data_IF_718297265687
#
_entry.id   IF_718297265687
#
_cell.length_a   1.000
_cell.length_b   1.000
_cell.length_c   1.000
_cell.angle_alpha   90.00
_cell.angle_beta   90.00
_cell.angle_gamma   90.00
#
_symmetry.space_group_name_H-M   'P 1'
#
loop_
_entity.id
_entity.type
_entity.pdbx_description
1 polymer ?
#
# COMPACT_ATOMS: atom_id res chain seq x y z
N UNK A 1 -14.85 -3.44 -6.61
CA UNK A 1 -14.37 -4.42 -5.58
C UNK A 1 -14.67 -4.38 -3.82
N UNK A 2 -13.21 -3.17 -3.65
CA UNK A 2 -12.98 -2.63 -2.01
C UNK A 2 -14.58 -2.67 -1.57
N UNK A 3 -15.29 -1.78 -2.47
CA UNK A 3 -17.03 -1.50 -1.96
C UNK A 3 -18.07 -2.47 -1.44
N UNK A 4 -17.59 -2.97 -2.93
CA UNK A 4 -18.52 -4.49 -2.07
C UNK A 4 -18.23 -5.15 -0.74
N UNK A 5 -17.06 -5.51 -0.84
CA UNK A 5 -16.49 -6.12 0.41
C UNK A 5 -16.74 -5.57 1.64
N UNK A 6 -16.43 -4.18 2.10
CA UNK A 6 -17.03 -3.31 2.85
C UNK A 6 -18.75 -3.38 3.31
N UNK A 7 -19.50 -3.63 1.97
CA UNK A 7 -20.88 -3.49 2.05
C UNK A 7 -21.10 -4.80 2.89
N UNK A 8 -20.40 -6.07 2.22
CA UNK A 8 -20.70 -7.59 2.74
C UNK A 8 -19.79 -7.49 4.14
N UNK A 9 -18.76 -6.67 4.84
CA UNK A 9 -18.41 -6.67 5.87
C UNK A 9 -18.37 -6.02 6.84
N UNK A 10 -19.12 -5.16 7.05
CA UNK A 10 -19.63 -3.94 7.43
C UNK A 10 -19.23 -3.49 9.07
N UNK A 11 -18.46 -3.98 9.93
CA UNK A 11 -17.59 -4.57 11.25
C UNK A 11 -16.41 -4.36 10.48
N UNK A 12 -16.06 -4.77 9.54
CA UNK A 12 -14.28 -4.78 9.55
C UNK A 12 -13.65 -3.68 8.59
N UNK A 13 -12.13 -3.39 8.84
CA UNK A 13 -11.80 -2.22 8.01
C UNK A 13 -10.58 -3.13 7.63
N UNK A 14 -10.44 -2.30 6.22
CA UNK A 14 -9.49 -3.09 4.97
C UNK A 14 -8.14 -2.40 4.88
N UNK A 15 -7.02 -3.39 5.08
CA UNK A 15 -5.72 -2.57 4.56
C UNK A 15 -5.51 -3.07 3.04
N UNK A 16 -5.64 -2.26 2.35
CA UNK A 16 -5.63 -2.63 0.98
C UNK A 16 -3.87 -2.47 0.83
N UNK A 17 -3.10 -3.61 0.40
CA UNK A 17 -1.85 -3.42 -0.27
C UNK A 17 -1.90 -3.77 -2.00
N UNK A 18 -1.44 -2.90 -2.52
CA UNK A 18 -0.96 -2.56 -4.54
C UNK A 18 -0.23 -2.38 -4.94
N UNK A 19 -0.03 -2.45 -6.34
CA UNK A 19 1.34 -2.09 -6.65
C UNK A 19 1.22 -0.61 -6.84
N UNK A 20 2.62 -0.17 -7.09
CA UNK A 20 3.10 1.39 -7.56
C UNK A 20 1.77 2.02 -8.50
N UNK A 21 1.33 1.21 -9.74
CA UNK A 21 0.35 1.45 -10.37
C UNK A 21 -0.86 2.06 -9.96
N UNK A 22 -1.10 1.06 -8.91
CA UNK A 22 -2.73 1.74 -7.75
C UNK A 22 -2.39 2.63 -7.03
N UNK A 23 -1.19 2.93 -6.09
CA UNK A 23 -0.53 4.36 -5.32
C UNK A 23 -2.06 5.34 -6.29
N UNK A 24 -2.33 6.10 -7.15
CA UNK A 24 -3.62 7.10 -6.54
C UNK A 24 -4.65 6.52 -6.06
N UNK A 25 -5.14 5.09 -5.91
CA UNK A 25 -5.89 5.27 -4.89
C UNK A 25 -6.10 5.61 -3.31
N UNK A 26 -4.88 5.86 -2.81
CA UNK A 26 -5.10 6.47 -1.71
C UNK A 26 -5.63 7.64 -1.73
N UNK A 27 -5.83 8.54 -2.80
CA UNK A 27 -6.62 9.76 -3.09
C UNK A 27 -8.22 9.19 -3.10
N UNK A 28 -8.56 7.88 -3.03
CA UNK A 28 -9.96 7.27 -3.40
C UNK A 28 -10.50 7.46 -1.93
N UNK A 29 -11.75 8.28 -1.88
CA UNK A 29 -12.71 7.94 -0.96
C UNK A 29 -12.76 6.15 -1.03
N UNK A 30 -12.54 5.57 0.02
CA UNK A 30 -12.70 4.23 0.03
C UNK A 30 -13.44 3.99 1.34
N UNK A 31 -14.32 3.31 1.70
CA UNK A 31 -14.86 2.88 2.95
C UNK A 31 -14.09 1.89 3.81
N UNK A 32 -13.65 2.68 5.08
CA UNK A 32 -12.83 1.85 6.11
C UNK A 32 -11.90 1.36 5.27
N UNK A 33 -11.03 1.65 4.83
CA UNK A 33 -10.05 1.24 4.43
C UNK A 33 -8.66 1.77 4.25
N UNK A 34 -7.51 1.41 4.41
CA UNK A 34 -6.08 2.05 4.30
C UNK A 34 -5.40 1.62 2.99
N UNK A 35 -4.58 2.44 2.69
CA UNK A 35 -3.85 2.00 1.40
C UNK A 35 -2.08 2.00 1.59
N UNK A 36 -1.71 0.97 1.82
CA UNK A 36 -0.01 1.02 1.23
C UNK A 36 0.40 0.65 -0.21
N UNK A 37 1.00 1.05 -0.55
CA UNK A 37 1.69 0.92 -2.24
C UNK A 37 2.88 1.41 -2.26
N UNK A 38 3.88 1.33 -2.91
CA UNK A 38 5.18 1.64 -4.00
C UNK A 38 4.68 3.30 -3.60
N UNK A 39 5.36 4.27 -3.59
CA UNK A 39 5.99 5.52 -3.87
C UNK A 39 7.01 5.96 -5.34
N UNK A 40 7.03 6.43 -6.16
CA UNK A 40 7.65 7.22 -7.28
C UNK A 40 9.03 7.60 -6.29
N UNK A 41 10.63 7.54 -6.43
CA UNK A 41 11.50 8.35 -5.29
C UNK A 41 11.95 9.86 -5.80
N UNK A 42 10.66 10.66 -6.96
CA UNK A 42 10.84 11.49 -7.03
C UNK A 42 9.78 12.55 -6.45
N UNK A 43 8.68 11.81 -6.15
CA UNK A 43 7.25 11.58 -5.42
C UNK A 43 7.47 13.64 -5.27
N UNK A 44 6.59 14.54 -5.31
CA UNK A 44 6.13 15.56 -4.94
C UNK A 44 5.27 15.77 -3.63
N UNK A 45 6.47 15.81 -2.52
CA UNK A 45 6.06 15.90 -1.00
C UNK A 45 5.70 17.25 -0.15
N UNK A 46 5.14 17.56 0.29
CA UNK A 46 4.68 18.55 1.27
C UNK A 46 4.54 18.87 2.34
N UNK A 47 4.60 19.89 2.83
CA UNK A 47 4.29 20.00 4.58
C UNK A 47 2.76 19.72 4.83
N UNK A 48 2.14 19.33 5.86
CA UNK A 48 0.82 20.01 6.13
C UNK A 48 0.73 21.99 6.14
N UNK A 49 -0.41 21.69 6.02
CA UNK A 49 -0.82 23.56 5.32
C UNK A 49 -0.70 23.93 6.95
N UNK A 50 -0.49 25.05 7.03
CA UNK A 50 -0.67 25.78 8.72
C UNK A 50 -1.72 26.19 8.83
N UNK A 51 -2.50 26.16 10.17
CA UNK A 51 -3.50 25.99 10.46
C UNK A 51 -3.54 27.69 9.85
N UNK A 52 -5.01 28.42 9.37
CA UNK A 52 -5.45 29.69 9.01
C UNK A 52 -5.40 30.79 10.12
N UNK A 53 -4.87 31.82 9.41
CA UNK A 53 -4.60 33.05 10.84
C UNK A 53 -5.75 33.88 10.71
N UNK A 54 -6.02 34.24 11.81
CA UNK A 54 -7.53 35.10 12.36
C UNK A 54 -6.97 35.95 11.33
N UNK A 55 -8.25 36.67 10.77
CA UNK A 55 -8.42 37.90 9.98
C UNK A 55 -7.64 37.45 8.82
N UNK A 56 -7.08 36.35 8.02
CA UNK A 56 -6.89 35.91 6.86
C UNK A 56 -7.58 36.09 5.72
N UNK A 57 -7.54 37.02 4.58
CA UNK A 57 -8.96 36.86 3.50
C UNK A 57 -8.10 36.32 2.60
N UNK A 58 -9.21 35.24 1.76
CA UNK A 58 -8.72 34.27 1.06
C UNK A 58 -8.77 32.76 1.09
N UNK A 59 -9.02 32.09 0.22
CA UNK A 59 -8.49 30.70 0.35
C UNK A 59 -8.16 29.83 0.93
N UNK A 60 -7.93 29.18 2.41
CA UNK A 60 -7.17 28.57 3.11
C UNK A 60 -6.30 27.55 1.87
N UNK A 61 -4.75 27.78 2.75
CA UNK A 61 -3.42 27.61 1.68
C UNK A 61 -3.92 25.79 1.62
N UNK A 62 -3.44 24.67 0.98
CA UNK A 62 -4.51 23.25 0.87
C UNK A 62 -2.98 22.68 1.00
N UNK A 63 -1.46 23.00 0.83
CA UNK A 63 -0.36 22.60 1.30
C UNK A 63 0.58 23.21 1.71
N UNK A 64 1.52 22.83 2.64
CA UNK A 64 2.45 23.56 3.10
C UNK A 64 3.70 23.63 2.20
N UNK A 65 5.31 23.88 3.07
CA UNK A 65 6.48 24.03 1.97
C UNK A 65 6.39 22.98 1.34
N UNK A 66 7.08 22.88 0.10
CA UNK A 66 7.65 21.39 -0.73
C UNK A 66 8.76 21.02 0.28
N UNK A 67 8.58 19.50 0.64
CA UNK A 67 9.45 18.58 1.16
C UNK A 67 10.80 18.31 -0.04
N UNK A 68 12.15 17.71 0.24
CA UNK A 68 12.85 17.16 -0.36
C UNK A 68 12.20 15.87 -1.26
N UNK A 69 12.06 15.47 -2.53
CA UNK A 69 11.48 13.84 -2.54
C UNK A 69 12.17 13.14 -2.22
N UNK A 70 11.46 11.91 -1.86
CA UNK A 70 12.47 10.84 -1.18
C UNK A 70 13.99 10.21 -1.45
N UNK A 71 13.93 10.09 -2.94
CA UNK A 71 15.68 10.15 -3.36
C UNK A 71 16.45 11.41 -2.45
N UNK A 72 16.34 12.77 -2.38
CA UNK A 72 16.36 13.32 -2.11
C UNK A 72 16.99 13.21 -0.42
N UNK A 73 15.83 13.09 -0.01
CA UNK A 73 15.94 13.13 1.12
C UNK A 73 16.51 12.16 1.62
N UNK A 74 16.81 10.72 0.69
CA UNK A 74 17.14 9.31 1.74
C UNK A 74 18.64 9.63 1.42
N UNK A 75 19.06 10.43 0.50
CA UNK A 75 20.55 11.17 0.15
C UNK A 75 20.98 12.07 1.28
N UNK A 76 20.44 12.96 1.68
CA UNK A 76 20.82 13.94 2.50
C UNK A 76 20.94 13.55 4.24
N UNK A 77 19.58 12.27 4.03
CA UNK A 77 19.90 12.24 5.92
C UNK A 77 20.81 10.99 5.95
N UNK A 78 21.71 11.46 7.10
CA UNK A 78 22.72 11.27 7.79
C UNK A 78 22.37 10.66 8.92
N UNK A 79 21.17 11.08 9.64
CA UNK A 79 20.96 10.36 10.89
C UNK A 79 19.64 10.20 11.01
N UNK A 80 18.87 9.30 11.69
CA UNK A 80 17.38 8.75 11.90
C UNK A 80 17.02 7.84 11.09
N UNK A 81 18.09 7.46 10.66
CA UNK A 81 18.04 5.46 10.21
C UNK A 81 17.50 4.63 10.90
N UNK A 82 16.73 3.82 11.09
CA UNK A 82 16.21 3.06 12.29
C UNK A 82 16.74 1.68 11.45
N UNK A 83 17.50 1.01 12.35
CA UNK A 83 17.29 -0.61 12.34
C UNK A 83 16.50 -1.77 12.44
N UNK A 84 15.64 -1.93 11.47
CA UNK A 84 14.34 -3.01 11.90
C UNK A 84 14.55 -3.96 10.83
N UNK A 85 14.08 -5.42 11.72
CA UNK A 85 13.76 -6.62 11.23
C UNK A 85 12.78 -6.40 10.59
N UNK A 86 12.67 -6.69 9.37
CA UNK A 86 11.03 -6.85 8.31
C UNK A 86 10.94 -8.22 7.54
N UNK A 87 9.71 -8.39 7.61
CA UNK A 87 9.65 -10.20 6.90
C UNK A 87 9.48 -9.98 5.45
N UNK A 88 10.35 -10.45 4.47
CA UNK A 88 10.30 -10.53 2.79
C UNK A 88 9.76 -12.13 2.95
N UNK A 89 8.38 -12.48 2.48
CA UNK A 89 8.01 -13.48 2.27
C UNK A 89 8.45 -14.68 3.01
N UNK A 90 8.08 -15.17 4.07
CA UNK A 90 8.82 -15.71 5.56
C UNK A 90 10.11 -15.73 6.00
N UNK A 91 10.93 -14.53 5.62
CA UNK A 91 12.49 -14.12 5.68
C UNK A 91 12.54 -13.15 6.43
N UNK A 92 12.82 -13.33 7.62
CA UNK A 92 13.04 -12.02 8.54
C UNK A 92 14.58 -11.47 8.14
N UNK A 93 14.97 -10.39 7.70
CA UNK A 93 15.72 -9.54 7.21
C UNK A 93 15.79 -8.12 7.48
N UNK A 94 17.19 -8.07 7.73
CA UNK A 94 17.21 -6.62 8.59
C UNK A 94 17.08 -5.92 7.04
N UNK A 95 16.68 -3.77 7.90
CA UNK A 95 16.43 -2.98 6.49
C UNK A 95 16.95 -1.69 7.38
N UNK A 96 17.49 -0.85 6.87
CA UNK A 96 17.07 0.71 7.27
C UNK A 96 16.50 1.46 7.12
N UNK A 97 15.25 1.85 7.91
CA UNK A 97 14.15 2.33 7.68
C UNK A 97 14.33 3.82 7.83
N UNK A 98 13.43 4.59 6.94
CA UNK A 98 13.63 6.39 7.12
C UNK A 98 11.87 6.60 7.06
N UNK A 99 11.97 7.01 8.06
CA UNK A 99 9.88 7.13 7.76
C UNK A 99 9.63 8.89 8.11
N UNK A 100 8.55 9.44 8.03
CA UNK A 100 8.29 10.55 7.89
C UNK A 100 6.71 10.53 7.06
N UNK A 101 5.84 11.74 7.67
CA UNK A 101 4.37 11.67 7.39
C UNK A 101 4.77 12.88 6.67
N UNK A 102 3.62 12.53 5.51
CA UNK A 102 3.96 14.32 4.51
C UNK A 102 2.94 14.37 3.39
N UNK A 103 2.17 15.17 3.73
CA UNK A 103 0.82 15.43 2.26
C UNK A 103 1.81 14.97 0.99
N UNK A 104 0.85 14.14 0.12
CA UNK A 104 1.04 13.94 -0.96
C UNK A 104 0.29 14.61 -1.98
N UNK A 105 0.01 15.63 -2.24
CA UNK A 105 -0.98 16.60 -2.86
C UNK A 105 -1.70 16.24 -3.63
N UNK A 106 -0.82 15.94 -4.94
CA UNK A 106 -1.25 15.27 -6.16
C UNK A 106 -2.13 13.87 -6.18
N UNK A 107 -2.21 13.36 -5.26
CA UNK A 107 -2.33 11.47 -5.36
C UNK A 107 -3.47 12.01 -3.78
N UNK A 108 -3.16 11.90 -2.78
CA UNK A 108 -4.17 12.18 -2.04
C UNK A 108 -3.99 13.87 -1.29
N UNK A 109 -4.76 14.72 -1.47
CA UNK A 109 -4.72 16.17 -0.98
C UNK A 109 -5.09 16.37 0.05
N UNK A 110 -6.15 15.60 1.10
CA UNK A 110 -6.96 16.16 2.00
C UNK A 110 -6.29 15.21 3.34
N UNK A 111 -5.10 14.39 3.10
CA UNK A 111 -4.42 14.13 4.48
C UNK A 111 -3.16 13.67 3.73
N UNK A 112 -2.30 13.56 5.53
CA UNK A 112 -1.47 13.12 4.83
C UNK A 112 -0.88 11.67 4.83
N UNK A 113 -0.13 10.70 3.99
CA UNK A 113 0.60 9.48 4.13
C UNK A 113 1.81 9.57 4.79
N UNK A 114 2.27 8.38 5.18
CA UNK A 114 3.52 7.63 5.96
C UNK A 114 4.81 7.75 5.40
N UNK A 115 5.58 8.05 4.74
CA UNK A 115 6.15 7.58 3.37
C UNK A 115 7.16 6.60 4.23
N UNK A 116 7.65 5.77 4.11
CA UNK A 116 8.90 4.42 4.25
C UNK A 116 9.41 4.60 3.65
N UNK A 117 11.22 5.16 3.93
CA UNK A 117 12.34 4.56 3.02
C UNK A 117 13.03 2.93 3.23
N UNK A 118 12.92 2.03 2.81
CA UNK A 118 13.83 0.81 3.02
C UNK A 118 14.88 1.05 2.10
N UNK A 119 16.29 1.22 3.25
CA UNK A 119 17.33 0.76 2.36
C UNK A 119 18.45 -0.84 2.79
N UNK A 120 18.60 -0.82 2.23
CA UNK A 120 19.40 -2.09 2.63
C UNK A 120 20.96 -1.71 3.17
N UNK A 121 20.97 -2.43 4.19
CA UNK A 121 22.36 -2.31 5.31
C UNK A 121 23.56 -2.61 4.55
N UNK A 122 23.60 -3.81 3.22
CA UNK A 122 24.46 -4.31 2.59
C UNK A 122 24.99 -3.27 1.08
N UNK A 123 24.11 -2.58 1.05
CA UNK A 123 24.23 -1.46 0.55
C UNK A 123 23.63 -1.62 -1.30
N UNK A 124 23.65 -3.16 -1.39
CA UNK A 124 23.51 -4.29 -2.51
C UNK A 124 22.11 -3.71 -3.45
N UNK A 125 21.21 -3.70 -2.88
CA UNK A 125 19.82 -3.47 -3.34
C UNK A 125 19.87 -1.69 -3.40
N UNK A 126 19.14 -1.41 -4.34
CA UNK A 126 18.45 0.11 -4.25
C UNK A 126 17.72 0.56 -3.43
N UNK A 127 17.22 1.97 -2.36
CA UNK A 127 16.35 2.08 -1.34
C UNK A 127 15.03 1.90 -2.21
N UNK A 128 14.31 1.61 -1.44
CA UNK A 128 12.92 1.17 -1.91
C UNK A 128 11.85 2.30 -1.08
N UNK A 129 10.86 2.76 -1.77
CA UNK A 129 10.34 3.90 -1.25
C UNK A 129 8.37 3.18 -1.65
N UNK A 130 7.94 3.47 0.03
CA UNK A 130 6.74 2.63 0.43
C UNK A 130 5.83 3.95 1.11
N UNK A 131 4.66 4.11 0.56
CA UNK A 131 3.97 4.95 1.56
C UNK A 131 2.76 4.35 2.31
N UNK A 132 1.86 4.49 3.45
CA UNK A 132 0.38 4.38 4.02
C UNK A 132 -0.25 5.23 4.51
N UNK A 133 -1.67 5.42 3.94
CA UNK A 133 -2.63 6.29 4.61
C UNK A 133 -2.64 6.08 5.79
N UNK A 134 -2.18 4.80 6.39
CA UNK A 134 -2.31 4.71 8.08
C UNK A 134 -1.03 5.13 8.98
N UNK A 135 -1.53 6.34 9.50
CA UNK A 135 -0.67 7.00 9.90
C UNK A 135 0.28 6.22 11.36
N UNK A 136 -0.87 5.37 11.87
CA UNK A 136 -0.18 4.42 13.00
C UNK A 136 0.51 3.72 12.79
N UNK A 137 0.43 3.02 11.39
CA UNK A 137 0.77 1.61 11.45
C UNK A 137 2.79 1.68 11.11
N UNK A 138 2.67 1.26 11.76
CA UNK A 138 4.83 1.00 12.07
C UNK A 138 5.83 0.75 11.13
N UNK A 139 6.52 1.20 10.78
CA UNK A 139 7.52 1.61 9.45
C UNK A 139 7.84 0.21 8.76
N UNK A 140 8.27 -0.82 9.73
CA UNK A 140 8.45 -1.95 9.45
C UNK A 140 7.15 -2.96 9.04
N UNK A 141 6.08 -2.80 9.40
CA UNK A 141 5.08 -3.26 9.04
C UNK A 141 4.67 -3.13 7.70
N UNK A 142 4.80 -1.36 7.35
CA UNK A 142 4.54 -1.16 6.08
C UNK A 142 5.30 -1.58 4.84
N UNK A 143 6.33 -2.46 5.32
CA UNK A 143 7.27 -3.10 3.98
C UNK A 143 7.56 -4.15 4.76
N UNK A 144 7.14 -4.68 5.48
CA UNK A 144 6.85 -6.14 5.24
C UNK A 144 5.43 -6.46 4.97
N UNK A 145 4.09 -5.88 5.34
CA UNK A 145 3.18 -6.24 4.51
C UNK A 145 3.58 -5.69 2.87
N UNK A 146 3.86 -5.10 2.13
CA UNK A 146 4.10 -4.54 0.64
C UNK A 146 4.97 -6.36 0.37
N UNK A 147 6.37 -6.37 1.17
CA UNK A 147 6.75 -7.76 0.65
C UNK A 147 5.90 -8.77 0.47
N UNK A 148 4.82 -9.42 1.43
CA UNK A 148 4.35 -10.31 1.59
C UNK A 148 2.99 -10.05 0.59
N UNK A 149 3.01 -9.35 -0.57
CA UNK A 149 2.38 -9.40 -1.24
C UNK A 149 2.43 -9.88 -2.38
N UNK A 150 3.57 -11.26 -2.84
CA UNK A 150 3.49 -11.74 -3.85
C UNK A 150 2.53 -12.97 -3.87
N UNK A 151 1.95 -13.72 -3.04
CA UNK A 151 1.01 -15.07 -3.32
C UNK A 151 -0.15 -13.78 -3.79
N UNK A 152 -0.66 -12.98 -4.09
CA UNK A 152 -1.73 -12.17 -5.08
C UNK A 152 -1.61 -12.30 -6.19
N UNK A 153 0.36 -12.00 -6.36
CA UNK A 153 0.80 -12.12 -7.93
C UNK A 153 0.80 -13.51 -8.40
N UNK A 154 1.24 -14.12 -7.54
CA UNK A 154 1.20 -15.89 -8.13
C UNK A 154 0.09 -16.21 -8.38
N UNK A 155 -1.07 -16.01 -7.61
CA UNK A 155 -2.46 -16.45 -7.91
C UNK A 155 -3.29 -15.80 -9.63
N UNK A 156 -2.58 -14.41 -9.28
CA UNK A 156 -2.67 -13.95 -10.68
C UNK A 156 -1.99 -14.32 -11.98
N UNK A 157 -0.76 -15.00 -11.75
CA UNK A 157 0.10 -16.04 -12.68
C UNK A 157 -0.51 -16.90 -13.34
N UNK A 158 -0.70 -17.82 -11.90
CA UNK A 158 -1.29 -19.24 -11.85
C UNK A 158 -2.78 -18.87 -12.49
N UNK A 159 -3.60 -18.67 -12.52
CA UNK A 159 -4.75 -18.31 -13.28
C UNK A 159 -4.64 -17.70 -14.56
N UNK A 160 -3.87 -17.05 -15.00
CA UNK A 160 -3.37 -16.61 -16.50
C UNK A 160 -2.35 -18.45 -17.25
N UNK A 161 -1.63 -18.66 -16.68
CA UNK A 161 -1.61 -20.37 -16.58
C UNK A 161 -2.19 -21.48 -16.65
N UNK A 162 -3.23 -21.86 -16.22
CA UNK A 162 -4.84 -22.54 -15.93
C UNK A 162 -5.48 -22.14 -17.15
N UNK A 163 -5.27 -20.86 -17.71
CA UNK A 163 -5.87 -20.55 -19.28
C UNK A 163 -5.59 -20.91 -20.47
N UNK A 164 -4.13 -21.31 -20.42
CA UNK A 164 -3.30 -22.36 -21.84
C UNK A 164 -4.14 -23.71 -21.86
N UNK A 165 -5.35 -23.73 -22.74
CA UNK A 165 -5.49 -25.06 -23.68
C UNK A 165 -6.55 -26.13 -23.50
N UNK A 166 -7.89 -24.91 -23.75
CA UNK A 166 -8.26 -25.99 -24.42
C UNK A 166 -9.71 -24.88 -24.91
N UNK A 167 -9.67 -25.36 -26.30
CA UNK A 167 -11.10 -24.07 -26.82
C UNK A 167 -12.66 -24.23 -26.50
N UNK A 168 -13.33 -23.47 -26.72
CA UNK A 168 -14.74 -23.16 -26.74
C UNK A 168 -15.53 -24.24 -27.91
N UNK A 169 -15.36 -26.01 -27.09
CA UNK A 169 -16.42 -26.77 -27.89
C UNK A 169 -16.36 -27.77 -26.36
N UNK A 170 -17.46 -28.07 -25.92
CA UNK A 170 -19.13 -28.35 -26.67
C UNK A 170 -19.98 -27.77 -25.63
N UNK A 171 -20.95 -27.03 -25.97
CA UNK A 171 -21.74 -26.71 -25.00
C UNK A 171 -23.41 -27.97 -25.28
N UNK A 172 -23.03 -28.94 -24.61
CA UNK A 172 -23.82 -30.45 -25.23
C UNK A 172 -24.48 -30.61 -23.02
N UNK A 173 -25.55 -29.95 -22.79
CA UNK A 173 -26.19 -30.19 -21.77
C UNK A 173 -26.77 -31.69 -21.97
N UNK A 174 -26.76 -32.08 -20.26
CA UNK A 174 -27.14 -33.02 -19.44
C UNK A 174 -27.20 -33.26 -17.70
N UNK A 175 -28.70 -33.31 -17.44
CA UNK A 175 -29.44 -32.29 -16.19
C UNK A 175 -28.82 -33.40 -15.16
N UNK A 176 -29.27 -33.00 -13.81
CA UNK A 176 -28.85 -34.11 -12.66
C UNK A 176 -27.99 -34.06 -11.51
N UNK A 177 -28.29 -33.35 -10.38
CA UNK A 177 -28.29 -33.64 -9.02
C UNK A 177 -27.39 -32.95 -8.46
N UNK A 178 -28.28 -32.89 -6.96
CA UNK A 178 -27.48 -31.76 -5.75
C UNK A 178 -26.22 -32.57 -4.91
N UNK A 179 -25.35 -31.97 -5.07
CA UNK A 179 -24.40 -32.43 -4.22
C UNK A 179 -23.63 -30.66 -2.88
N UNK A 180 -23.96 -31.32 -2.35
CA UNK A 180 -23.45 -30.85 -0.71
C UNK A 180 -22.12 -30.15 -0.95
N UNK A 181 -22.18 -28.71 -0.64
CA UNK A 181 -20.39 -28.10 -0.75
C UNK A 181 -19.90 -28.18 0.97
N UNK A 182 -18.55 -28.44 1.00
CA UNK A 182 -17.86 -28.51 1.97
C UNK A 182 -17.92 -27.39 2.93
N UNK A 183 -17.41 -27.11 3.54
CA UNK A 183 -17.19 -25.83 4.44
C UNK A 183 -15.87 -25.67 4.51
N UNK A 184 -15.20 -24.47 4.60
CA UNK A 184 -14.15 -24.25 4.70
C UNK A 184 -13.74 -24.00 6.50
N UNK A 185 -12.76 -24.37 6.39
CA UNK A 185 -12.54 -24.29 8.15
C UNK A 185 -11.80 -22.64 8.29
N UNK A 186 -12.24 -22.05 9.14
CA UNK A 186 -11.30 -21.06 10.23
C UNK A 186 -10.16 -21.96 10.59
N UNK A 187 -8.99 -20.82 10.73
CA UNK A 187 -7.97 -20.93 11.41
C UNK A 187 -7.39 -19.61 11.94
N UNK A 188 -7.53 -19.32 13.33
CA UNK A 188 -6.63 -18.10 13.53
C UNK A 188 -5.81 -18.33 14.45
N UNK A 189 -4.76 -18.62 14.96
CA UNK A 189 -4.18 -18.10 15.74
C UNK A 189 -3.16 -16.94 15.62
#
# INVERSE_FOLDING_TARGET
>A
MVRRLAELFPDRTFHLIADGAYAPMAGWKLPRTEVTSRMRKDAALYALSPPKRAGQVGRPRKKGRRLPCPKTWARRTKKGWKRTWVDRRGRMVQRLLLTRDALWYHVCPDQLVRVVISRDPSGREKDDVFFTTDLTMAPGAVVSHYFGRWPVEDTFRNSKQSRGGRGAADLEGDGARAGRLPRVLDVLD
#
